data_IF_278126956508
#
_entry.id   IF_278126956508
#
_cell.length_a   1.000
_cell.length_b   1.000
_cell.length_c   1.000
_cell.angle_alpha   90.00
_cell.angle_beta   90.00
_cell.angle_gamma   90.00
#
_symmetry.space_group_name_H-M   'P 1'
#
loop_
_entity.id
_entity.type
_entity.pdbx_description
1 polymer ?
#
# COMPACT_ATOMS: atom_id res chain seq x y z
N UNK A 1 -40.57 -67.18 -30.73
CA UNK A 1 -40.30 -65.95 -31.23
C UNK A 1 -40.79 -64.58 -31.33
N UNK A 2 -39.78 -63.63 -31.01
CA UNK A 2 -40.11 -61.94 -31.08
C UNK A 2 -38.67 -61.81 -30.35
N UNK A 3 -37.56 -61.41 -30.61
CA UNK A 3 -36.72 -60.60 -30.34
C UNK A 3 -37.06 -59.40 -29.50
N UNK A 4 -36.91 -59.06 -28.62
CA UNK A 4 -36.95 -58.04 -27.95
C UNK A 4 -35.16 -56.83 -27.97
N UNK A 5 -35.29 -56.29 -28.89
CA UNK A 5 -34.34 -54.82 -28.52
C UNK A 5 -33.95 -54.02 -27.72
N UNK A 6 -33.13 -54.22 -26.50
CA UNK A 6 -32.71 -53.15 -25.34
C UNK A 6 -31.85 -51.75 -25.92
N UNK A 7 -32.73 -50.85 -26.05
CA UNK A 7 -31.73 -50.02 -26.37
C UNK A 7 -30.97 -49.15 -25.56
N UNK A 8 -29.83 -49.64 -25.13
CA UNK A 8 -29.27 -48.64 -24.16
C UNK A 8 -29.12 -47.11 -24.23
N UNK A 9 -29.64 -46.35 -23.64
CA UNK A 9 -29.53 -44.79 -24.37
C UNK A 9 -28.24 -44.68 -22.86
N UNK A 10 -27.28 -44.52 -23.70
CA UNK A 10 -25.54 -43.55 -22.57
C UNK A 10 -25.74 -42.55 -22.76
N UNK A 11 -26.48 -41.49 -21.24
CA UNK A 11 -26.62 -40.50 -20.88
C UNK A 11 -25.10 -39.99 -20.85
N UNK A 12 -24.38 -39.28 -21.15
CA UNK A 12 -22.94 -38.55 -20.72
C UNK A 12 -23.31 -36.99 -19.97
N UNK A 13 -23.61 -37.30 -18.70
CA UNK A 13 -23.42 -35.96 -17.66
C UNK A 13 -21.86 -35.37 -17.90
N UNK A 14 -22.41 -34.19 -18.68
CA UNK A 14 -21.05 -33.15 -18.84
C UNK A 14 -21.45 -32.63 -17.48
N UNK A 15 -20.12 -33.27 -16.34
CA UNK A 15 -20.09 -32.00 -14.99
C UNK A 15 -19.52 -31.11 -15.71
N UNK A 16 -19.46 -29.57 -15.40
CA UNK A 16 -18.93 -28.52 -15.79
C UNK A 16 -18.54 -28.78 -13.89
N UNK A 17 -17.06 -28.79 -13.95
CA UNK A 17 -16.62 -28.20 -13.09
C UNK A 17 -16.47 -26.15 -12.63
N UNK A 18 -17.26 -25.84 -12.24
CA UNK A 18 -17.16 -24.36 -11.68
C UNK A 18 -15.57 -24.27 -10.99
N UNK A 19 -14.59 -23.95 -11.75
CA UNK A 19 -13.20 -23.76 -10.86
C UNK A 19 -13.46 -22.11 -10.29
N UNK A 20 -13.97 -22.61 -9.17
CA UNK A 20 -13.88 -21.25 -8.54
C UNK A 20 -12.36 -20.60 -8.09
N UNK A 21 -12.03 -19.70 -9.33
CA UNK A 21 -11.04 -18.92 -9.35
C UNK A 21 -10.88 -18.06 -8.02
N UNK A 22 -10.20 -18.51 -6.92
CA UNK A 22 -10.06 -17.69 -5.65
C UNK A 22 -8.64 -16.65 -6.07
N UNK A 23 -9.00 -15.64 -6.07
CA UNK A 23 -8.16 -14.69 -6.87
C UNK A 23 -7.17 -14.64 -5.67
N UNK A 24 -5.89 -15.17 -5.60
CA UNK A 24 -4.37 -15.18 -5.09
C UNK A 24 -4.05 -14.01 -5.46
N UNK A 25 -4.42 -12.87 -4.64
CA UNK A 25 -2.75 -11.83 -5.56
C UNK A 25 -1.76 -12.22 -5.33
N UNK A 26 -0.48 -12.90 -6.66
CA UNK A 26 0.10 -13.11 -7.12
C UNK A 26 0.93 -11.63 -7.38
N UNK A 27 1.80 -11.35 -6.27
CA UNK A 27 3.21 -10.36 -6.58
C UNK A 27 3.27 -10.78 -7.55
N UNK A 28 3.17 -10.06 -8.59
CA UNK A 28 3.11 -10.41 -10.39
C UNK A 28 5.22 -9.76 -10.19
N UNK A 29 6.12 -10.64 -10.59
CA UNK A 29 7.24 -9.36 -10.18
C UNK A 29 7.73 -9.64 -11.64
N UNK A 30 7.08 -9.00 -12.73
CA UNK A 30 7.27 -9.03 -14.13
C UNK A 30 7.92 -7.41 -14.13
N UNK A 31 7.91 -6.89 -15.29
CA UNK A 31 8.65 -5.71 -15.54
C UNK A 31 7.73 -4.58 -15.82
N UNK A 32 6.55 -4.02 -15.09
CA UNK A 32 5.52 -3.71 -14.88
C UNK A 32 5.15 -3.24 -13.67
N UNK A 33 6.05 -3.44 -12.42
CA UNK A 33 5.48 -3.58 -11.02
C UNK A 33 5.84 -1.81 -11.04
N UNK A 34 4.60 -1.23 -10.53
CA UNK A 34 4.81 0.12 -9.68
C UNK A 34 5.20 0.15 -8.63
N UNK A 35 6.14 1.53 -8.26
CA UNK A 35 6.17 1.33 -6.59
C UNK A 35 5.41 3.06 -6.67
N UNK A 36 5.55 3.16 -5.05
CA UNK A 36 5.04 4.20 -4.20
C UNK A 36 6.18 4.31 -3.25
N UNK A 37 6.95 5.21 -3.19
CA UNK A 37 8.18 5.85 -2.30
C UNK A 37 7.41 6.62 -1.52
N UNK A 38 7.48 6.33 -0.16
CA UNK A 38 6.94 6.92 0.79
C UNK A 38 7.87 7.78 1.94
N UNK A 39 8.22 8.86 1.93
CA UNK A 39 10.09 9.01 2.97
C UNK A 39 8.84 10.60 3.74
N UNK A 40 10.34 10.25 5.12
CA UNK A 40 9.98 11.22 5.75
C UNK A 40 11.55 11.86 5.96
N UNK A 41 11.04 13.26 5.80
CA UNK A 41 12.69 13.94 6.22
C UNK A 41 13.00 14.36 7.37
N UNK A 42 14.43 14.12 7.63
CA UNK A 42 14.71 14.14 9.14
C UNK A 42 14.59 15.86 9.23
N UNK A 43 13.43 15.64 10.08
CA UNK A 43 12.84 16.98 11.33
C UNK A 43 13.82 17.05 13.04
N UNK A 44 13.52 18.36 13.35
CA UNK A 44 13.63 18.06 14.91
C UNK A 44 12.36 18.10 15.66
N UNK A 45 11.12 18.10 14.89
CA UNK A 45 9.73 18.77 15.40
C UNK A 45 9.28 17.49 15.11
N UNK A 46 8.64 16.65 15.88
CA UNK A 46 8.11 15.27 16.13
C UNK A 46 9.32 14.06 16.02
N UNK A 47 10.20 14.33 16.15
CA UNK A 47 11.49 13.24 15.74
C UNK A 47 11.50 12.57 16.31
N UNK A 48 10.33 12.04 17.58
CA UNK A 48 10.63 10.41 18.54
C UNK A 48 9.04 10.12 17.92
N UNK A 49 8.23 10.80 17.52
CA UNK A 49 6.83 10.15 16.71
C UNK A 49 7.28 9.54 15.07
N UNK A 50 7.11 8.48 15.28
CA UNK A 50 6.87 7.70 13.99
C UNK A 50 5.26 7.40 13.71
N UNK A 51 5.34 7.22 12.34
CA UNK A 51 4.30 7.81 11.43
C UNK A 51 3.45 6.03 10.87
N UNK A 52 2.36 6.06 11.97
CA UNK A 52 1.78 4.87 10.71
C UNK A 52 1.14 5.02 9.77
N UNK A 53 1.79 4.32 8.24
CA UNK A 53 1.45 4.80 7.18
C UNK A 53 0.48 3.67 6.32
N UNK A 54 -0.62 4.12 5.99
CA UNK A 54 -1.68 2.97 5.63
C UNK A 54 -1.74 2.88 3.62
N UNK A 55 -1.64 2.37 2.92
CA UNK A 55 -2.25 2.43 1.34
C UNK A 55 -3.85 1.66 1.18
N UNK A 56 -4.43 1.88 1.09
CA UNK A 56 -5.55 1.30 0.42
C UNK A 56 -6.42 0.79 1.87
N UNK A 57 -5.85 1.12 3.34
CA UNK A 57 -6.47 1.03 4.40
C UNK A 57 -5.66 -0.40 4.99
N UNK A 58 -4.97 -0.66 4.18
CA UNK A 58 -3.95 -1.32 4.83
C UNK A 58 -2.80 -0.86 5.35
N UNK A 59 -2.39 -0.51 6.68
CA UNK A 59 -1.64 -0.54 7.17
C UNK A 59 0.13 -1.16 6.94
N UNK A 60 1.00 -0.36 6.53
CA UNK A 60 2.18 -0.87 5.95
C UNK A 60 3.52 -0.76 6.63
N UNK A 61 3.62 0.46 7.11
CA UNK A 61 5.14 0.88 8.05
C UNK A 61 4.25 1.61 8.73
N UNK A 62 5.49 1.53 10.06
CA UNK A 62 5.30 3.05 10.76
C UNK A 62 7.04 3.56 11.10
N UNK A 63 6.59 4.05 9.87
CA UNK A 63 8.16 5.34 8.81
C UNK A 63 8.69 6.00 10.58
N UNK A 64 9.73 6.05 10.36
CA UNK A 64 10.47 6.27 11.38
C UNK A 64 10.96 8.23 10.54
N UNK A 65 11.61 8.50 11.28
CA UNK A 65 12.41 10.27 11.23
C UNK A 65 13.54 10.19 10.28
N UNK A 66 13.64 10.86 9.19
CA UNK A 66 14.99 10.58 8.01
C UNK A 66 15.10 8.97 7.76
N UNK A 67 13.96 8.75 6.96
CA UNK A 67 13.85 7.12 6.43
C UNK A 67 12.63 7.20 5.48
N UNK A 68 13.02 6.35 4.65
CA UNK A 68 12.19 5.83 3.53
C UNK A 68 11.74 4.27 3.44
N UNK A 69 10.89 3.84 2.85
CA UNK A 69 10.05 2.48 2.23
C UNK A 69 9.12 2.47 0.99
N UNK A 70 9.49 1.34 0.42
CA UNK A 70 8.92 1.59 -0.77
C UNK A 70 7.58 0.50 -0.87
N UNK A 71 6.72 0.62 -1.64
CA UNK A 71 5.94 -0.33 -1.85
C UNK A 71 5.27 -0.99 -3.28
N UNK A 72 4.95 -2.03 -3.41
CA UNK A 72 4.44 -1.92 -5.04
C UNK A 72 3.25 -2.61 -5.05
N UNK A 73 3.02 -1.96 -5.75
CA UNK A 73 1.57 -1.58 -6.07
C UNK A 73 0.87 -1.51 -7.17
N UNK A 74 -0.50 -2.02 -7.80
CA UNK A 74 -0.86 -2.21 -9.10
C UNK A 74 -0.88 -0.60 -10.01
N UNK A 75 -1.28 -0.05 -11.14
CA UNK A 75 -1.63 0.93 -11.68
C UNK A 75 -3.07 1.04 -11.17
N UNK A 76 -3.47 2.26 -11.14
CA UNK A 76 -4.94 2.87 -10.76
C UNK A 76 -4.28 3.91 -9.69
N UNK A 77 -5.88 4.51 -9.40
CA UNK A 77 -5.49 5.33 -8.16
C UNK A 77 -5.46 4.75 -6.72
N UNK A 78 -4.63 5.10 -5.68
CA UNK A 78 -4.39 4.71 -4.44
C UNK A 78 -4.27 5.55 -3.50
N UNK A 79 -5.32 5.06 -1.97
CA UNK A 79 -5.31 6.24 -1.11
C UNK A 79 -3.88 5.93 -0.09
N UNK A 80 -3.04 6.98 0.24
CA UNK A 80 -2.17 6.52 1.44
C UNK A 80 -2.38 7.69 2.16
N UNK A 81 -2.51 7.07 3.84
CA UNK A 81 -2.73 8.24 5.09
C UNK A 81 -1.36 7.95 5.70
N UNK A 82 -1.21 9.03 6.33
CA UNK A 82 -0.42 8.61 7.78
C UNK A 82 -1.14 9.32 8.66
N UNK A 83 -0.89 8.26 10.02
CA UNK A 83 -1.82 8.40 10.93
C UNK A 83 -0.32 8.67 12.46
N UNK A 84 -0.98 9.54 13.28
CA UNK A 84 0.18 9.47 14.57
C UNK A 84 -0.98 8.98 15.65
N UNK A 85 0.26 7.87 16.39
CA UNK A 85 -1.34 7.62 17.59
C UNK A 85 -1.34 8.28 18.44
N UNK A 86 -2.59 8.15 19.66
CA UNK A 86 -2.17 9.10 20.87
C UNK A 86 -3.57 9.46 21.23
N UNK A 87 -3.99 10.47 22.40
CA UNK A 87 -4.80 11.11 22.90
C UNK A 87 -4.97 12.54 22.69
N UNK A 88 -6.84 12.54 22.00
CA UNK A 88 -7.12 13.99 21.82
C UNK A 88 -6.13 14.87 21.18
N UNK A 89 -5.48 15.88 21.47
CA UNK A 89 -4.61 16.92 20.65
C UNK A 89 -3.45 16.43 20.22
N UNK A 90 -2.87 15.02 20.41
CA UNK A 90 -1.71 14.23 19.81
C UNK A 90 -2.45 13.33 18.55
N UNK A 91 -3.22 13.00 18.44
CA UNK A 91 -3.81 12.59 17.20
C UNK A 91 -3.66 13.25 15.80
N UNK A 92 -3.25 12.70 14.92
CA UNK A 92 -3.05 13.67 13.87
C UNK A 92 -3.37 12.36 12.96
N UNK A 93 -3.60 12.63 11.80
CA UNK A 93 -4.03 12.22 10.69
C UNK A 93 -4.37 12.84 9.29
N UNK A 94 -3.26 12.28 7.89
CA UNK A 94 -3.37 13.30 6.90
C UNK A 94 -3.69 12.38 5.82
N UNK A 95 -4.16 12.56 4.81
CA UNK A 95 -4.15 11.38 3.43
C UNK A 95 -4.01 12.22 2.14
N UNK A 96 -3.16 11.29 1.00
CA UNK A 96 -3.42 11.84 -0.39
C UNK A 96 -4.02 10.35 -1.03
N UNK A 97 -4.38 11.03 -2.46
CA UNK A 97 -4.65 10.14 -3.45
C UNK A 97 -3.75 10.38 -4.72
N UNK A 98 -2.76 9.07 -4.69
CA UNK A 98 -2.15 9.19 -6.03
C UNK A 98 -2.43 8.23 -7.05
N UNK A 99 -2.58 8.70 -8.47
CA UNK A 99 -2.69 8.19 -10.08
C UNK A 99 -1.36 7.27 -9.96
N UNK A 100 -1.20 5.98 -10.17
CA UNK A 100 -0.36 5.06 -10.63
C UNK A 100 -0.19 4.77 -11.85
N UNK A 101 1.06 5.38 -12.75
CA UNK A 101 1.09 4.40 -14.16
C UNK A 101 1.88 3.29 -14.49
N UNK A 102 1.83 2.16 -14.77
CA UNK A 102 2.60 1.43 -15.07
C UNK A 102 3.47 1.49 -15.47
N UNK A 103 4.50 0.79 -14.39
CA UNK A 103 5.95 0.88 -14.54
C UNK A 103 6.53 2.06 -13.80
N UNK A 104 5.81 2.97 -13.68
CA UNK A 104 6.27 4.59 -13.23
C UNK A 104 6.20 4.47 -11.40
N UNK A 105 7.05 5.57 -11.10
CA UNK A 105 7.28 5.72 -9.36
C UNK A 105 6.77 6.74 -9.10
N UNK A 106 6.22 6.88 -8.04
CA UNK A 106 5.29 7.78 -6.93
C UNK A 106 6.40 8.38 -6.26
N UNK A 107 6.26 9.38 -5.66
CA UNK A 107 7.00 9.76 -4.39
C UNK A 107 6.01 10.82 -3.55
N UNK A 108 5.61 10.20 -2.31
CA UNK A 108 5.28 10.87 -1.21
C UNK A 108 6.52 10.96 -0.37
N UNK A 109 6.17 12.29 0.15
CA UNK A 109 7.07 13.14 0.94
C UNK A 109 5.58 13.05 2.37
N UNK A 110 6.14 12.99 3.50
CA UNK A 110 5.22 12.85 4.56
C UNK A 110 5.90 13.14 5.87
N UNK A 111 5.65 14.65 6.11
CA UNK A 111 6.46 15.43 7.37
C UNK A 111 5.35 15.98 8.35
N UNK A 112 5.86 16.43 9.45
CA UNK A 112 5.23 17.10 10.14
C UNK A 112 5.77 18.30 10.11
N UNK A 113 4.25 19.58 9.88
CA UNK A 113 4.49 20.56 10.42
C UNK A 113 4.09 21.72 11.42
N UNK A 114 4.43 22.80 11.79
CA UNK A 114 4.42 23.10 12.88
C UNK A 114 4.22 24.46 12.50
N UNK A 115 3.05 24.85 13.16
CA UNK A 115 2.45 26.63 13.29
C UNK A 115 2.73 26.60 14.68
N UNK A 116 2.73 28.38 14.93
CA UNK A 116 2.81 28.45 16.46
C UNK A 116 1.71 28.48 16.76
N UNK A 117 0.37 27.91 16.58
CA UNK A 117 -0.66 26.93 17.28
C UNK A 117 -1.03 25.81 17.39
N UNK A 118 -0.04 25.01 16.42
CA UNK A 118 -0.98 23.76 16.10
C UNK A 118 0.50 22.95 14.77
N UNK A 119 0.66 21.76 15.21
CA UNK A 119 1.49 20.91 14.45
C UNK A 119 0.70 19.87 13.58
N UNK A 120 0.52 19.87 12.62
CA UNK A 120 -0.13 19.27 11.34
C UNK A 120 0.31 17.91 10.96
N UNK A 121 0.17 16.99 10.51
CA UNK A 121 1.04 16.15 9.36
C UNK A 121 0.40 16.20 8.08
N UNK A 122 1.49 16.51 7.55
CA UNK A 122 1.39 16.82 5.62
C UNK A 122 2.06 15.78 4.15
N UNK A 123 1.21 15.43 4.06
CA UNK A 123 1.44 14.41 2.97
C UNK A 123 1.51 15.08 1.40
N UNK A 124 2.35 15.00 0.76
CA UNK A 124 2.43 15.85 -0.98
C UNK A 124 3.55 14.52 -1.47
N UNK A 125 2.34 15.20 -2.73
CA UNK A 125 3.21 14.15 -3.89
C UNK A 125 4.32 14.75 -4.35
N UNK A 126 5.45 14.15 -4.71
CA UNK A 126 6.36 15.06 -4.82
C UNK A 126 6.87 14.56 -6.58
N UNK A 127 7.50 15.24 -7.43
CA UNK A 127 8.01 14.93 -8.84
C UNK A 127 9.04 13.76 -8.55
N UNK A 128 9.16 12.97 -9.60
CA UNK A 128 10.65 12.06 -9.89
C UNK A 128 11.70 12.64 -9.10
N UNK A 129 12.15 13.85 -9.64
CA UNK A 129 13.51 14.32 -9.51
C UNK A 129 13.75 14.73 -8.40
N UNK A 130 12.49 15.17 -7.36
CA UNK A 130 12.75 15.23 -6.19
C UNK A 130 12.54 14.58 -5.10
N UNK A 131 12.00 13.85 -5.79
CA UNK A 131 11.59 12.46 -4.15
C UNK A 131 12.70 11.61 -4.73
N UNK A 132 13.70 11.45 -5.93
CA UNK A 132 14.69 10.45 -5.85
C UNK A 132 15.89 10.98 -5.10
N UNK A 133 16.30 12.94 -5.59
CA UNK A 133 17.02 13.26 -4.48
C UNK A 133 16.84 13.41 -2.70
N UNK A 134 15.95 13.38 -2.60
CA UNK A 134 15.17 13.61 -1.01
C UNK A 134 15.74 11.95 -0.19
N UNK A 135 15.34 10.48 -1.03
CA UNK A 135 15.79 9.85 -0.73
C UNK A 135 17.32 9.39 -0.67
N UNK A 136 17.68 9.43 -1.74
CA UNK A 136 19.20 9.48 -1.55
C UNK A 136 19.94 9.50 0.03
N UNK A 137 19.96 10.52 0.59
CA UNK A 137 20.05 10.97 1.90
C UNK A 137 19.56 10.28 2.67
N UNK A 138 18.06 9.58 2.09
CA UNK A 138 17.78 8.64 3.79
C UNK A 138 18.70 7.17 3.63
N UNK A 139 17.66 6.47 4.57
CA UNK A 139 18.25 4.58 4.51
C UNK A 139 16.52 4.19 4.87
N UNK A 140 16.27 2.66 4.13
CA UNK A 140 15.55 2.11 4.18
C UNK A 140 15.08 1.82 5.70
N UNK A 141 13.56 2.09 5.63
CA UNK A 141 12.86 1.51 6.95
C UNK A 141 12.93 0.38 7.23
N UNK A 142 12.77 -0.19 8.15
CA UNK A 142 12.77 -1.55 8.89
C UNK A 142 11.11 -1.79 9.03
N UNK A 143 10.56 -0.80 9.38
CA UNK A 143 9.07 -0.41 8.96
C UNK A 143 8.60 -1.79 10.53
N UNK A 144 9.17 -1.38 11.54
CA UNK A 144 9.02 -1.75 12.99
C UNK A 144 7.58 -1.29 13.12
N UNK A 145 6.64 -2.72 13.57
CA UNK A 145 5.58 -2.40 14.24
C UNK A 145 4.03 -2.38 13.16
N UNK A 146 4.58 -2.88 11.90
CA UNK A 146 3.73 -2.73 10.61
C UNK A 146 2.76 -3.91 10.81
N UNK A 147 2.91 -5.29 11.07
CA UNK A 147 1.65 -6.01 11.04
C UNK A 147 1.51 -6.58 12.43
N UNK A 148 2.09 -6.05 13.70
CA UNK A 148 1.38 -7.13 14.88
C UNK A 148 0.63 -6.10 15.87
N UNK A 149 0.26 -4.98 15.89
CA UNK A 149 -0.63 -4.33 16.69
C UNK A 149 -1.65 -4.57 16.12
N UNK A 150 -2.44 -5.34 16.62
CA UNK A 150 -4.14 -5.46 16.64
C UNK A 150 -3.86 -4.13 17.89
N UNK A 151 -4.93 -3.22 17.40
CA UNK A 151 -5.96 -2.48 17.75
C UNK A 151 -6.96 -3.03 18.32
#
# INVERSE_FOLDING_TARGET
>A
MKKLLLLVACIAGISVMANAQTAGQSAGSGADSSFIYIYRGCQFDGALANFSIWVDDKKLCKISNGKYFRVAVAPGTHKIEAKIGGVGVMKKETSVEVDVVAGKSNYISCNMKQSITRARLEMTEVVEKTGKKDIEKMSLDNCQGSIDDKD
#
